data_IF_651999939778
#
_entry.id   IF_651999939778
#
_cell.length_a   1.000
_cell.length_b   1.000
_cell.length_c   1.000
_cell.angle_alpha   90.00
_cell.angle_beta   90.00
_cell.angle_gamma   90.00
#
_symmetry.space_group_name_H-M   'P 1'
#
loop_
_entity.id
_entity.type
_entity.pdbx_description
1 polymer ?
#
# COMPACT_ATOMS: atom_id res chain seq x y z
N UNK A 1 87.08 45.02 -2.01
CA UNK A 1 86.78 46.20 -2.57
C UNK A 1 85.34 45.70 -2.40
N UNK A 2 84.56 46.71 -1.40
CA UNK A 2 83.24 46.87 -0.73
C UNK A 2 83.01 47.91 -1.67
N UNK A 3 81.67 47.16 -2.42
CA UNK A 3 80.51 47.85 -3.04
C UNK A 3 79.12 47.61 -2.85
N UNK A 4 77.98 47.63 -2.51
CA UNK A 4 77.55 49.36 -2.24
C UNK A 4 76.23 48.88 -1.90
N UNK A 5 75.33 50.15 -0.79
CA UNK A 5 74.25 50.03 -0.54
C UNK A 5 73.32 50.34 -1.75
N UNK A 6 72.01 49.58 -1.60
CA UNK A 6 70.58 50.44 -2.02
C UNK A 6 69.44 49.65 -1.42
N UNK A 7 68.80 50.95 -1.01
CA UNK A 7 67.97 50.29 0.24
C UNK A 7 66.41 50.78 -0.83
N UNK A 8 65.41 49.66 -0.98
CA UNK A 8 64.06 49.66 -1.32
C UNK A 8 63.30 49.01 -0.78
N UNK A 9 62.43 49.25 -0.30
CA UNK A 9 60.76 48.69 0.37
C UNK A 9 60.49 47.53 -0.34
N UNK A 10 60.00 46.55 -0.04
CA UNK A 10 59.28 45.34 -0.89
C UNK A 10 58.45 44.58 0.33
N UNK A 11 57.27 44.69 -0.08
CA UNK A 11 55.74 43.77 0.63
C UNK A 11 56.30 42.66 0.40
N UNK A 12 56.02 42.06 1.48
CA UNK A 12 55.69 40.02 0.72
C UNK A 12 55.59 39.66 2.51
N UNK A 13 54.33 39.58 2.64
CA UNK A 13 53.12 38.69 2.01
C UNK A 13 53.57 37.70 2.62
N UNK A 14 53.30 38.04 4.00
CA UNK A 14 52.94 36.17 4.58
C UNK A 14 51.49 35.64 4.30
N UNK A 15 51.44 34.93 3.22
CA UNK A 15 50.73 34.59 2.58
C UNK A 15 50.57 33.41 3.15
N UNK A 16 49.01 33.55 4.29
CA UNK A 16 48.53 32.11 5.15
C UNK A 16 48.16 31.69 3.92
N UNK A 17 48.75 30.52 3.47
CA UNK A 17 48.55 29.10 2.67
C UNK A 17 47.21 28.47 3.13
N UNK A 18 45.89 29.44 2.54
CA UNK A 18 45.17 28.50 2.63
C UNK A 18 44.77 27.45 1.74
N UNK A 19 45.28 26.23 1.99
CA UNK A 19 45.11 25.10 1.69
C UNK A 19 43.33 25.57 1.39
N UNK A 20 42.98 25.59 0.36
CA UNK A 20 41.89 25.73 0.11
C UNK A 20 41.67 23.72 0.11
N UNK A 21 40.99 22.67 0.67
CA UNK A 21 40.67 22.19 0.78
C UNK A 21 39.75 21.61 -0.39
N UNK A 22 39.45 21.07 -1.50
CA UNK A 22 38.76 20.49 -2.60
C UNK A 22 37.94 20.13 -1.83
N UNK A 23 36.71 20.44 -1.55
CA UNK A 23 35.62 20.28 -1.24
C UNK A 23 34.98 19.32 -2.25
N UNK A 24 35.07 18.30 -2.29
CA UNK A 24 33.84 17.49 -3.17
C UNK A 24 32.54 18.03 -2.36
N UNK A 25 31.87 18.22 -3.61
CA UNK A 25 30.72 18.73 -3.20
C UNK A 25 29.80 17.44 -3.03
N UNK A 26 29.23 17.80 -1.66
CA UNK A 26 28.38 16.67 -0.74
C UNK A 26 28.56 16.10 -1.75
N UNK A 27 27.52 14.19 -2.24
CA UNK A 27 26.77 13.81 -3.55
C UNK A 27 25.84 14.29 -2.82
N UNK A 28 25.19 15.02 -3.92
CA UNK A 28 23.35 15.56 -3.66
C UNK A 28 22.96 14.20 -4.10
N UNK A 29 21.15 13.72 -3.74
CA UNK A 29 20.65 12.91 -4.30
C UNK A 29 21.01 12.36 -5.41
N UNK A 30 21.42 12.92 -6.68
CA UNK A 30 21.86 12.74 -7.70
C UNK A 30 23.37 12.31 -7.74
N UNK A 31 24.48 11.48 -8.14
CA UNK A 31 25.55 11.38 -8.49
C UNK A 31 26.09 11.29 -10.22
N UNK A 32 26.59 12.09 -10.76
CA UNK A 32 26.94 12.58 -12.27
C UNK A 32 28.49 12.06 -12.61
N UNK A 33 28.39 10.91 -13.52
CA UNK A 33 29.25 10.71 -14.13
C UNK A 33 29.55 10.11 -15.57
N UNK A 34 30.48 10.94 -16.36
CA UNK A 34 30.09 11.47 -17.78
C UNK A 34 31.01 9.90 -18.18
N UNK A 35 30.64 9.19 -19.54
CA UNK A 35 30.88 7.81 -20.09
C UNK A 35 30.95 8.23 -21.73
N UNK A 36 31.62 7.15 -21.99
CA UNK A 36 31.54 7.21 -23.95
C UNK A 36 30.50 7.24 -24.47
N UNK A 37 29.23 7.01 -24.08
CA UNK A 37 28.08 6.95 -24.68
C UNK A 37 27.14 8.08 -23.83
N UNK A 38 27.62 9.01 -22.98
CA UNK A 38 26.72 10.03 -22.71
C UNK A 38 26.72 10.26 -21.17
N UNK A 39 25.86 10.37 -20.29
CA UNK A 39 26.31 10.81 -18.93
C UNK A 39 25.38 9.51 -17.82
N UNK A 40 26.28 8.77 -17.08
CA UNK A 40 25.75 7.88 -16.05
C UNK A 40 25.15 9.07 -14.73
N UNK A 41 23.62 8.62 -14.61
CA UNK A 41 23.16 9.25 -13.15
C UNK A 41 22.85 8.69 -12.22
N UNK A 42 23.45 8.05 -11.58
CA UNK A 42 23.27 7.42 -9.82
C UNK A 42 22.34 8.20 -9.31
N UNK A 43 21.13 7.55 -8.84
CA UNK A 43 20.61 8.16 -7.96
C UNK A 43 20.89 6.94 -6.25
N UNK A 44 21.61 8.11 -5.30
CA UNK A 44 22.78 7.90 -4.27
C UNK A 44 21.04 6.91 -3.33
N UNK A 45 20.05 7.46 -2.99
CA UNK A 45 18.94 6.93 -2.16
C UNK A 45 18.66 5.42 -2.62
N UNK A 46 18.58 5.21 -4.14
CA UNK A 46 17.59 4.15 -5.11
C UNK A 46 18.69 3.15 -5.64
N UNK A 47 20.11 3.69 -5.74
CA UNK A 47 21.31 2.87 -6.62
C UNK A 47 20.56 2.79 -7.79
N UNK A 48 20.12 3.52 -8.32
CA UNK A 48 19.06 3.40 -9.74
C UNK A 48 20.29 4.19 -10.77
N UNK A 49 20.92 3.62 -12.24
CA UNK A 49 21.34 4.41 -12.91
C UNK A 49 20.43 4.47 -13.86
N UNK A 50 20.53 5.97 -14.58
CA UNK A 50 19.91 5.97 -15.91
C UNK A 50 21.32 6.95 -16.69
N UNK A 51 21.07 5.95 -17.99
CA UNK A 51 21.65 7.15 -19.02
C UNK A 51 21.12 8.02 -19.95
N UNK A 52 21.70 9.36 -19.31
CA UNK A 52 21.63 10.52 -20.04
C UNK A 52 22.66 11.08 -21.15
N UNK A 53 21.44 11.36 -22.18
CA UNK A 53 21.82 12.59 -23.88
C UNK A 53 21.84 13.67 -23.57
N UNK A 54 22.50 14.57 -24.14
CA UNK A 54 22.71 16.29 -24.25
C UNK A 54 21.73 15.72 -25.57
N UNK A 55 20.32 16.24 -25.76
CA UNK A 55 19.55 16.92 -27.04
C UNK A 55 19.47 18.24 -26.73
N UNK A 56 19.44 18.90 -28.00
CA UNK A 56 19.01 20.44 -27.92
C UNK A 56 19.20 21.03 -26.23
N UNK A 57 20.54 21.10 -26.34
CA UNK A 57 20.86 21.57 -24.94
C UNK A 57 20.30 21.30 -23.50
N UNK A 58 19.48 19.94 -23.49
CA UNK A 58 18.78 19.96 -22.13
C UNK A 58 19.90 18.74 -22.12
N UNK A 59 19.48 18.10 -20.92
CA UNK A 59 19.99 16.57 -20.18
C UNK A 59 18.81 15.79 -20.23
N UNK A 60 19.11 15.17 -21.30
CA UNK A 60 17.62 13.79 -20.93
C UNK A 60 17.97 12.59 -20.56
N UNK A 61 17.75 12.35 -19.28
CA UNK A 61 17.81 10.75 -18.91
C UNK A 61 16.62 9.96 -19.18
N UNK A 62 17.46 8.59 -19.85
CA UNK A 62 16.45 7.50 -20.14
C UNK A 62 16.92 6.54 -19.03
N UNK A 63 15.73 5.32 -18.32
CA UNK A 63 15.91 4.29 -18.28
C UNK A 63 16.78 3.38 -19.07
N UNK A 64 17.88 2.63 -18.30
CA UNK A 64 19.15 1.76 -19.05
C UNK A 64 18.23 0.59 -19.87
N UNK A 65 18.42 0.32 -20.88
CA UNK A 65 17.62 -0.44 -22.19
C UNK A 65 17.12 -2.18 -21.60
N UNK A 66 17.99 -2.55 -20.15
CA UNK A 66 17.78 -3.61 -19.36
C UNK A 66 17.11 -3.86 -18.71
N UNK A 67 16.77 -2.50 -18.01
CA UNK A 67 15.65 -2.16 -16.44
C UNK A 67 14.60 -2.29 -17.38
N UNK A 68 14.30 -1.85 -18.10
CA UNK A 68 12.90 -1.66 -19.08
C UNK A 68 12.11 -3.46 -19.85
N UNK A 69 13.04 -4.00 -19.93
CA UNK A 69 12.68 -5.38 -20.44
C UNK A 69 12.34 -6.04 -19.47
N UNK A 70 13.26 -5.73 -18.11
CA UNK A 70 12.33 -6.17 -16.71
C UNK A 70 11.11 -6.16 -16.13
N UNK A 71 11.53 -4.54 -15.97
CA UNK A 71 9.98 -4.01 -15.89
C UNK A 71 8.37 -4.75 -16.44
N UNK A 72 8.76 -4.54 -18.19
CA UNK A 72 7.92 -5.37 -19.00
C UNK A 72 6.85 -6.67 -19.17
N UNK A 73 8.32 -7.06 -18.14
CA UNK A 73 8.03 -8.66 -17.49
C UNK A 73 7.53 -8.96 -16.50
N UNK A 74 7.24 -8.22 -15.54
CA UNK A 74 7.26 -7.58 -14.24
C UNK A 74 5.52 -7.02 -14.72
N UNK A 75 5.65 -6.29 -15.58
CA UNK A 75 3.64 -6.10 -15.72
C UNK A 75 3.13 -7.21 -16.27
N UNK A 76 3.66 -7.72 -17.32
CA UNK A 76 3.10 -8.61 -18.31
C UNK A 76 2.28 -9.74 -16.81
N UNK A 77 3.17 -10.10 -16.01
CA UNK A 77 3.21 -11.11 -15.08
C UNK A 77 2.07 -10.34 -14.10
N UNK A 78 2.06 -9.04 -13.68
CA UNK A 78 1.55 -8.31 -12.54
C UNK A 78 -0.57 -8.59 -13.46
N UNK A 79 -0.29 -8.26 -14.92
CA UNK A 79 -1.29 -7.96 -15.47
C UNK A 79 -2.22 -9.42 -15.40
N UNK A 80 -1.37 -10.58 -15.86
CA UNK A 80 -1.84 -11.88 -15.72
C UNK A 80 -2.39 -12.13 -14.09
N UNK A 81 -1.75 -12.13 -13.78
CA UNK A 81 -2.56 -12.13 -11.86
C UNK A 81 -3.80 -11.74 -11.52
N UNK A 82 -3.73 -10.08 -11.96
CA UNK A 82 -5.15 -9.42 -11.68
C UNK A 82 -6.62 -10.00 -12.59
N UNK A 83 -6.00 -10.65 -13.93
CA UNK A 83 -7.06 -11.07 -14.67
C UNK A 83 -7.48 -12.57 -14.00
N UNK A 84 -6.74 -12.98 -12.97
CA UNK A 84 -7.51 -14.64 -13.03
C UNK A 84 -7.69 -13.90 -11.51
N UNK A 85 -7.15 -12.67 -10.72
CA UNK A 85 -8.08 -12.58 -9.74
C UNK A 85 -9.42 -12.12 -9.87
N UNK A 86 -9.46 -11.09 -11.21
CA UNK A 86 -10.90 -10.81 -11.40
C UNK A 86 -11.74 -11.83 -11.70
N UNK A 87 -11.17 -12.57 -12.73
CA UNK A 87 -12.29 -14.03 -12.79
C UNK A 87 -12.42 -15.07 -11.47
N UNK A 88 -11.36 -15.01 -10.48
CA UNK A 88 -11.56 -15.68 -9.72
C UNK A 88 -12.75 -14.72 -8.79
N UNK A 89 -12.66 -13.63 -8.63
CA UNK A 89 -13.86 -12.59 -7.95
C UNK A 89 -14.90 -12.65 -8.88
N UNK A 90 -14.88 -12.72 -10.41
CA UNK A 90 -16.60 -12.73 -10.31
C UNK A 90 -17.16 -14.07 -10.65
N UNK A 91 -16.23 -15.15 -10.34
CA UNK A 91 -16.41 -16.72 -10.99
C UNK A 91 -16.83 -17.38 -9.29
N UNK A 92 -16.57 -16.50 -8.23
CA UNK A 92 -16.23 -17.30 -7.00
C UNK A 92 -17.83 -16.63 -6.08
N UNK A 93 -18.00 -17.06 -4.92
CA UNK A 93 -18.94 -17.11 -4.31
C UNK A 93 -19.24 -15.54 -3.93
N UNK A 94 -17.77 -14.55 -3.81
CA UNK A 94 -17.60 -12.95 -3.48
C UNK A 94 -18.19 -12.30 -4.78
N UNK A 95 -18.13 -12.45 -5.78
CA UNK A 95 -18.51 -11.98 -6.80
C UNK A 95 -19.67 -11.16 -6.66
N UNK A 96 -19.37 -9.79 -6.22
CA UNK A 96 -20.69 -8.74 -6.39
C UNK A 96 -21.18 -8.82 -7.89
N UNK A 97 -21.78 -9.57 -8.43
CA UNK A 97 -23.46 -9.92 -8.98
C UNK A 97 -24.68 -10.53 -8.16
N UNK A 98 -25.04 -9.43 -7.36
CA UNK A 98 -26.13 -10.25 -6.76
C UNK A 98 -26.88 -11.09 -7.80
N UNK A 99 -26.53 -12.36 -8.14
CA UNK A 99 -27.31 -13.40 -8.39
C UNK A 99 -28.29 -13.64 -7.73
N UNK A 100 -29.35 -12.92 -8.22
CA UNK A 100 -30.95 -12.73 -7.11
C UNK A 100 -31.15 -14.09 -6.90
N UNK A 101 -31.33 -15.02 -5.53
CA UNK A 101 -31.22 -15.71 -5.15
C UNK A 101 -32.44 -16.49 -5.87
N UNK A 102 -32.47 -17.76 -6.18
CA UNK A 102 -33.89 -18.54 -7.24
C UNK A 102 -34.91 -18.45 -6.07
N UNK A 103 -36.47 -18.14 -6.40
CA UNK A 103 -37.62 -18.44 -5.69
C UNK A 103 -37.71 -19.59 -5.23
N UNK A 104 -36.70 -21.22 -5.67
CA UNK A 104 -36.67 -22.05 -4.84
C UNK A 104 -36.15 -21.78 -3.55
N UNK A 105 -34.52 -21.03 -3.97
CA UNK A 105 -33.64 -20.72 -2.48
C UNK A 105 -34.79 -19.79 -1.87
N UNK A 106 -35.06 -18.93 -2.04
CA UNK A 106 -36.04 -17.81 -1.17
C UNK A 106 -37.21 -18.51 -0.14
N UNK A 107 -37.95 -19.54 -0.94
CA UNK A 107 -38.92 -20.64 -0.41
C UNK A 107 -38.18 -21.54 0.44
N UNK A 108 -36.97 -22.02 0.70
CA UNK A 108 -36.69 -22.88 1.26
C UNK A 108 -36.03 -22.19 2.59
N UNK A 109 -35.23 -20.36 2.36
CA UNK A 109 -35.07 -19.90 3.75
C UNK A 109 -36.03 -19.66 4.45
N UNK A 110 -37.20 -19.14 3.54
CA UNK A 110 -38.57 -18.77 4.50
C UNK A 110 -39.06 -20.08 5.17
N UNK A 111 -38.95 -21.45 4.53
CA UNK A 111 -39.37 -22.63 5.00
C UNK A 111 -38.44 -23.01 5.92
N UNK A 112 -36.87 -22.47 6.30
CA UNK A 112 -36.50 -22.92 7.27
C UNK A 112 -36.50 -22.22 8.37
N UNK A 113 -36.40 -20.28 8.17
CA UNK A 113 -36.83 -19.48 9.17
C UNK A 113 -38.45 -19.88 10.11
N UNK A 114 -39.54 -20.04 9.02
CA UNK A 114 -40.92 -20.94 9.58
C UNK A 114 -40.12 -21.34 10.55
N UNK A 115 -39.99 -23.03 10.61
CA UNK A 115 -39.79 -23.63 11.03
C UNK A 115 -38.88 -23.60 12.64
N UNK A 116 -38.12 -22.70 12.27
CA UNK A 116 -37.30 -22.06 13.43
C UNK A 116 -38.15 -21.21 14.39
N UNK A 117 -39.11 -20.46 13.88
CA UNK A 117 -39.38 -19.46 14.81
C UNK A 117 -40.97 -20.56 15.29
N UNK A 118 -41.59 -21.37 15.04
CA UNK A 118 -42.59 -22.40 15.56
C UNK A 118 -41.79 -23.01 16.68
N UNK A 119 -40.51 -23.64 16.31
CA UNK A 119 -39.67 -24.20 17.10
C UNK A 119 -39.35 -23.47 18.53
N UNK A 120 -39.03 -22.01 18.65
CA UNK A 120 -38.62 -21.36 19.28
C UNK A 120 -40.30 -21.03 20.18
N UNK A 121 -41.19 -20.70 19.89
CA UNK A 121 -42.51 -20.63 20.53
C UNK A 121 -42.43 -21.74 21.31
N UNK A 122 -42.26 -22.80 20.48
CA UNK A 122 -43.21 -24.02 21.23
C UNK A 122 -41.92 -24.14 22.85
N UNK A 123 -40.84 -23.94 22.86
CA UNK A 123 -39.81 -23.79 24.18
C UNK A 123 -40.71 -22.49 25.02
N UNK A 124 -40.78 -21.96 24.50
CA UNK A 124 -40.89 -20.33 24.87
C UNK A 124 -42.69 -20.74 26.09
N UNK A 125 -43.29 -21.39 25.50
CA UNK A 125 -44.79 -21.61 26.18
C UNK A 125 -45.20 -22.95 26.93
N UNK A 126 -43.86 -24.07 26.64
CA UNK A 126 -43.76 -25.13 27.62
C UNK A 126 -42.69 -24.22 28.92
N UNK A 127 -41.95 -23.45 28.93
CA UNK A 127 -41.49 -22.88 30.01
C UNK A 127 -42.55 -22.05 30.83
N UNK A 128 -43.23 -21.15 30.21
CA UNK A 128 -44.63 -20.22 30.96
C UNK A 128 -45.43 -21.27 31.49
N UNK A 129 -45.40 -22.68 31.00
CA UNK A 129 -46.81 -23.40 31.35
C UNK A 129 -46.36 -24.47 32.71
N UNK A 130 -44.60 -24.28 32.84
CA UNK A 130 -44.44 -25.14 34.05
C UNK A 130 -44.35 -23.95 35.50
N UNK A 131 -44.27 -22.75 34.55
CA UNK A 131 -44.33 -22.06 35.95
C UNK A 131 -45.89 -21.70 36.73
N UNK A 132 -46.88 -22.12 36.14
CA UNK A 132 -48.40 -21.86 36.33
C UNK A 132 -48.78 -23.30 37.03
N UNK A 133 -49.13 -23.33 38.68
CA UNK A 133 -50.09 -24.21 38.98
C UNK A 133 -51.59 -24.17 38.47
N UNK A 134 -52.09 -25.62 38.81
CA UNK A 134 -53.27 -25.78 38.22
C UNK A 134 -54.60 -24.90 39.35
N UNK A 135 -54.74 -23.62 38.79
CA UNK A 135 -56.17 -23.46 39.38
C UNK A 135 -57.02 -23.97 39.44
N UNK A 136 -57.75 -25.01 40.02
CA UNK A 136 -59.05 -25.91 39.73
C UNK A 136 -60.32 -24.43 40.18
N UNK A 137 -61.20 -24.95 39.23
CA UNK A 137 -62.28 -24.37 39.38
C UNK A 137 -63.02 -25.40 40.44
N UNK A 138 -63.67 -25.04 41.51
CA UNK A 138 -65.04 -25.52 42.20
C UNK A 138 -64.37 -24.88 43.53
N UNK A 139 -64.95 -24.45 44.41
CA UNK A 139 -66.84 -24.30 44.83
C UNK A 139 -66.93 -23.14 45.03
N UNK A 140 -67.94 -22.36 45.15
CA UNK A 140 -68.91 -21.17 45.63
C UNK A 140 -69.70 -21.70 46.82
N UNK A 141 -68.97 -20.87 48.20
CA UNK A 141 -69.28 -20.30 48.79
C UNK A 141 -69.80 -21.57 50.19
N UNK A 142 -69.86 -21.04 51.38
CA UNK A 142 -70.79 -20.50 52.31
C UNK A 142 -69.83 -19.66 53.52
N UNK A 143 -71.47 -18.60 53.13
CA UNK A 143 -70.94 -17.45 54.68
C UNK A 143 -70.67 -17.89 55.54
N UNK A 144 -70.01 -17.57 56.79
CA UNK A 144 -70.83 -16.73 58.25
C UNK A 144 -69.37 -15.91 58.08
N UNK A 145 -69.28 -14.69 59.33
CA UNK A 145 -70.09 -13.96 60.06
C UNK A 145 -69.76 -12.30 60.44
#
# INVERSE_FOLDING_TARGET
MNRMLMPVVALGGMFAACAALAQEPAPGRYAMQKTDSGIARLDTQTGEVSLCQEKDGDIVCRMAADERTAFELELDLLTKRVETLEKAASEGPLGVKPRLPTKEEIDQTMGVMERMMRSFMGIVKDLESEEKPPSGKTEDVPQKT
#
